data_IF_135112661567
#
_entry.id   IF_135112661567
#
_cell.length_a   1.000
_cell.length_b   1.000
_cell.length_c   1.000
_cell.angle_alpha   90.00
_cell.angle_beta   90.00
_cell.angle_gamma   90.00
#
_symmetry.space_group_name_H-M   'P 1'
#
loop_
_entity.id
_entity.type
_entity.pdbx_description
1 polymer ?
#
# COMPACT_ATOMS: atom_id res chain seq x y z
N UNK A 1 55.20 29.06 24.67
CA UNK A 1 54.78 28.93 22.95
C UNK A 1 53.42 27.61 23.20
N UNK A 2 54.09 26.56 23.61
CA UNK A 2 53.30 25.21 23.23
C UNK A 2 51.37 25.50 23.64
N UNK A 3 51.13 26.09 24.85
CA UNK A 3 49.63 26.70 25.09
C UNK A 3 49.03 27.52 24.19
N UNK A 4 49.90 28.29 23.16
CA UNK A 4 48.85 29.12 22.25
C UNK A 4 48.79 28.17 20.92
N UNK A 5 49.48 27.25 20.70
CA UNK A 5 49.76 26.35 19.38
C UNK A 5 48.62 25.43 19.92
N UNK A 6 47.98 24.58 20.78
CA UNK A 6 47.08 24.00 21.55
C UNK A 6 45.73 24.50 21.61
N UNK A 7 45.75 25.91 21.53
CA UNK A 7 44.39 27.02 21.66
C UNK A 7 44.27 27.11 20.28
N UNK A 8 45.42 27.58 19.22
CA UNK A 8 44.90 27.40 17.71
C UNK A 8 44.63 26.50 17.09
N UNK A 9 44.33 25.55 17.60
CA UNK A 9 44.49 24.14 17.27
C UNK A 9 42.84 23.60 17.27
N UNK A 10 42.71 23.79 18.46
CA UNK A 10 41.22 23.57 19.32
C UNK A 10 40.34 24.92 18.91
N UNK A 11 40.56 25.50 18.22
CA UNK A 11 39.61 26.76 17.15
C UNK A 11 39.28 26.37 16.11
N UNK A 12 40.38 25.73 15.65
CA UNK A 12 40.21 25.45 13.97
C UNK A 12 39.63 24.34 13.88
N UNK A 13 39.92 23.48 14.69
CA UNK A 13 38.91 21.74 14.94
C UNK A 13 37.76 22.22 14.94
N UNK A 14 37.11 23.25 16.14
CA UNK A 14 36.14 23.46 16.36
C UNK A 14 35.59 24.38 15.18
N UNK A 15 36.36 25.33 14.05
CA UNK A 15 36.04 25.66 13.19
C UNK A 15 35.39 24.76 11.65
N UNK A 16 36.18 24.10 11.42
CA UNK A 16 36.06 22.64 10.75
C UNK A 16 34.81 22.05 11.09
N UNK A 17 34.55 21.74 12.48
CA UNK A 17 33.37 20.63 12.55
C UNK A 17 32.65 21.44 12.64
N UNK A 18 32.26 23.16 12.64
CA UNK A 18 30.85 23.51 12.60
C UNK A 18 31.04 23.81 10.75
N UNK A 19 31.95 23.76 9.92
CA UNK A 19 31.19 23.77 8.73
C UNK A 19 31.25 22.51 7.82
N UNK A 20 31.59 21.31 8.54
CA UNK A 20 31.32 19.65 8.55
C UNK A 20 29.51 19.83 8.63
N UNK A 21 29.42 20.54 10.28
CA UNK A 21 28.31 20.54 10.45
C UNK A 21 27.16 21.00 9.65
N UNK A 22 27.20 22.20 9.15
CA UNK A 22 26.74 23.10 8.48
C UNK A 22 26.59 22.12 6.96
N UNK A 23 27.46 21.60 6.19
CA UNK A 23 26.99 20.76 5.32
C UNK A 23 26.23 19.48 5.54
N UNK A 24 26.55 19.33 6.55
CA UNK A 24 25.61 17.90 6.84
C UNK A 24 24.31 18.16 6.85
N UNK A 25 23.92 19.46 7.42
CA UNK A 25 22.85 19.83 7.44
C UNK A 25 22.19 19.83 6.40
N UNK A 26 22.85 20.87 5.49
CA UNK A 26 22.10 21.03 4.61
C UNK A 26 22.25 19.84 3.38
N UNK A 27 23.02 18.31 3.49
CA UNK A 27 22.64 17.61 2.79
C UNK A 27 21.72 16.59 3.35
N UNK A 28 21.70 16.48 4.73
CA UNK A 28 19.96 15.75 5.33
C UNK A 28 18.54 16.73 4.78
N UNK A 29 18.35 18.18 4.50
CA UNK A 29 17.67 18.69 4.47
C UNK A 29 17.36 18.28 2.71
N UNK A 30 18.41 18.53 1.42
CA UNK A 30 18.47 17.84 0.38
C UNK A 30 17.77 16.78 0.10
N UNK A 31 18.52 15.79 0.77
CA UNK A 31 18.02 14.45 1.34
C UNK A 31 16.05 14.46 1.14
N UNK A 32 15.90 15.11 2.43
CA UNK A 32 14.37 15.07 2.58
C UNK A 32 13.53 15.50 1.57
N UNK A 33 13.91 16.40 1.10
CA UNK A 33 13.58 17.38 -0.64
C UNK A 33 13.25 16.27 -1.34
N UNK A 34 14.39 15.50 -1.59
CA UNK A 34 14.33 14.53 -3.00
C UNK A 34 13.89 13.28 -2.42
N UNK A 35 13.58 12.83 -1.01
CA UNK A 35 12.65 11.94 -0.75
C UNK A 35 11.07 12.20 -0.42
N UNK A 36 10.70 13.51 -0.35
CA UNK A 36 9.38 13.47 -0.07
C UNK A 36 9.17 13.43 -1.03
N UNK A 37 9.37 14.38 -2.34
CA UNK A 37 8.91 15.08 -3.69
C UNK A 37 9.18 13.57 -4.89
N UNK A 38 10.17 13.20 -4.88
CA UNK A 38 10.72 12.63 -6.22
C UNK A 38 10.77 10.54 -5.90
N UNK A 39 11.32 10.47 -5.06
CA UNK A 39 11.49 9.35 -4.73
C UNK A 39 11.82 8.54 -3.36
N UNK A 40 11.24 7.01 -3.11
CA UNK A 40 11.86 6.56 -1.66
C UNK A 40 12.11 5.53 -1.77
N UNK A 41 12.42 4.70 -1.12
CA UNK A 41 12.64 3.59 -1.23
C UNK A 41 11.77 2.59 -0.43
N UNK A 42 11.14 1.31 -0.76
CA UNK A 42 10.45 0.39 0.06
C UNK A 42 10.68 -0.68 0.09
N UNK A 43 10.83 -1.56 0.85
CA UNK A 43 10.86 -2.86 1.18
C UNK A 43 9.46 -3.82 1.11
N UNK A 44 9.02 -4.82 0.42
CA UNK A 44 8.10 -5.31 0.08
C UNK A 44 8.15 -6.86 0.85
N UNK A 45 7.59 -6.91 2.20
CA UNK A 45 7.46 -8.31 2.67
C UNK A 45 6.51 -9.37 2.84
N UNK A 46 5.66 -9.00 1.74
CA UNK A 46 4.54 -9.99 1.31
C UNK A 46 4.64 -9.97 -0.29
N UNK A 47 4.16 -11.91 -0.05
CA UNK A 47 3.54 -11.94 -1.78
C UNK A 47 2.83 -11.87 -2.72
N UNK A 48 1.67 -10.91 -2.11
CA UNK A 48 0.63 -10.95 -2.89
C UNK A 48 0.90 -10.16 -3.64
N UNK A 49 2.38 -9.42 -4.34
CA UNK A 49 2.33 -9.30 -6.10
C UNK A 49 3.11 -10.07 -6.67
N UNK A 50 3.50 -11.48 -6.02
CA UNK A 50 4.22 -12.28 -6.74
C UNK A 50 3.36 -12.50 -8.24
N UNK A 51 4.12 -13.15 -9.37
CA UNK A 51 4.96 -13.04 -9.33
C UNK A 51 6.41 -11.60 -10.10
N UNK A 52 5.48 -10.60 -10.07
CA UNK A 52 5.49 -8.97 -10.58
C UNK A 52 6.73 -8.68 -9.64
N UNK A 53 6.40 -8.61 -7.93
CA UNK A 53 7.36 -8.47 -6.69
C UNK A 53 7.38 -9.50 -6.23
N UNK A 54 8.97 -9.67 -5.90
CA UNK A 54 8.62 -11.36 -4.91
C UNK A 54 8.77 -10.30 -3.18
N UNK A 55 8.71 -11.05 -2.33
CA UNK A 55 9.11 -10.63 -0.84
C UNK A 55 10.62 -10.56 -0.59
N UNK A 56 10.58 -9.66 -0.23
CA UNK A 56 12.12 -9.25 0.57
C UNK A 56 13.11 -8.25 -0.77
N UNK A 57 12.44 -8.20 -1.58
CA UNK A 57 12.35 -7.30 -2.89
C UNK A 57 12.02 -5.65 -2.29
N UNK A 58 13.54 -4.96 -2.46
CA UNK A 58 13.14 -3.57 -2.65
C UNK A 58 13.27 -3.05 -3.77
N UNK A 59 12.17 -2.15 -3.48
CA UNK A 59 11.48 -0.87 -5.09
C UNK A 59 12.09 0.60 -4.68
N UNK A 60 12.16 1.12 -6.11
CA UNK A 60 12.25 2.78 -5.90
C UNK A 60 11.30 2.54 -6.07
N UNK A 61 10.24 3.65 -5.46
CA UNK A 61 9.41 4.01 -5.33
C UNK A 61 9.58 5.63 -6.18
N UNK A 62 8.69 5.83 -7.13
CA UNK A 62 8.93 7.35 -7.55
C UNK A 62 7.72 7.79 -7.83
N UNK A 63 7.71 8.88 -7.64
CA UNK A 63 6.52 10.22 -6.98
C UNK A 63 5.74 11.22 -7.61
N UNK A 64 6.95 11.74 -8.62
CA UNK A 64 6.78 12.75 -9.99
C UNK A 64 5.77 12.71 -10.57
N UNK A 65 5.70 11.43 -11.28
CA UNK A 65 4.94 11.09 -12.53
C UNK A 65 3.27 11.35 -11.76
N UNK A 66 2.63 10.67 -10.86
CA UNK A 66 1.59 11.06 -10.46
C UNK A 66 1.06 12.17 -9.77
N UNK A 67 2.18 13.87 -9.49
CA UNK A 67 2.30 14.90 -9.81
C UNK A 67 1.05 15.39 -10.87
N UNK A 68 1.83 14.89 -12.09
CA UNK A 68 1.48 15.25 -12.95
C UNK A 68 0.16 14.84 -14.10
N UNK A 69 0.22 13.29 -13.41
CA UNK A 69 -1.08 12.38 -14.20
C UNK A 69 -1.96 11.69 -13.09
N UNK A 70 -3.01 11.25 -13.31
CA UNK A 70 -3.22 10.57 -12.60
C UNK A 70 -2.99 8.96 -12.82
N UNK A 71 -3.07 8.03 -11.93
CA UNK A 71 -3.13 6.32 -12.14
C UNK A 71 -3.64 6.05 -13.38
N UNK A 72 -3.05 5.02 -14.05
CA UNK A 72 -3.90 4.71 -15.09
C UNK A 72 -3.80 2.50 -14.58
N UNK A 73 -5.21 2.31 -15.22
CA UNK A 73 -5.66 0.98 -14.84
C UNK A 73 -4.61 0.20 -15.71
N UNK A 74 -3.69 -0.92 -15.05
CA UNK A 74 -2.50 -1.58 -15.05
C UNK A 74 -1.13 -1.04 -14.69
N UNK A 75 -1.63 0.30 -13.66
CA UNK A 75 -0.31 0.91 -12.86
C UNK A 75 0.07 -0.04 -11.92
N UNK A 76 1.59 -0.03 -11.35
CA UNK A 76 1.90 -0.32 -10.05
C UNK A 76 1.69 0.77 -9.38
N UNK A 77 0.83 0.91 -8.19
CA UNK A 77 0.83 1.71 -7.36
C UNK A 77 1.15 1.72 -5.84
N UNK A 78 1.20 2.57 -4.83
CA UNK A 78 1.79 2.54 -3.80
C UNK A 78 1.18 3.31 -2.86
N UNK A 79 0.25 3.04 -2.11
CA UNK A 79 -0.57 4.27 -1.24
C UNK A 79 -0.57 3.71 0.10
N UNK A 80 -0.95 4.81 0.88
CA UNK A 80 -1.32 4.61 2.27
C UNK A 80 -2.60 3.43 2.72
N UNK A 81 -2.78 3.08 3.41
CA UNK A 81 -4.04 1.66 3.62
C UNK A 81 -4.95 2.57 4.44
N UNK A 82 -6.47 3.04 3.99
CA UNK A 82 -7.11 3.53 4.50
C UNK A 82 -7.98 3.11 6.01
N UNK A 83 -7.30 2.18 6.42
CA UNK A 83 -7.20 1.55 7.80
C UNK A 83 -6.28 1.05 8.26
N UNK A 84 -6.09 0.55 9.90
CA UNK A 84 -4.77 0.59 10.38
C UNK A 84 -4.66 -1.08 10.10
N UNK A 85 -3.13 -1.17 9.68
CA UNK A 85 -2.74 -2.36 9.83
C UNK A 85 -1.94 -3.14 10.60
N UNK A 86 -2.04 -3.39 11.91
CA UNK A 86 -1.70 -4.30 13.11
C UNK A 86 -0.34 -4.83 12.75
N UNK A 87 -0.94 -5.92 11.93
CA UNK A 87 0.24 -6.73 11.21
C UNK A 87 1.32 -6.44 10.03
N UNK A 88 1.18 -5.71 9.55
CA UNK A 88 2.00 -5.22 8.57
C UNK A 88 2.61 -4.16 9.10
N UNK A 89 2.26 -3.53 9.95
CA UNK A 89 3.07 -2.73 10.87
C UNK A 89 3.95 -3.03 11.90
N UNK A 90 3.44 -4.78 12.57
CA UNK A 90 4.76 -5.24 13.16
C UNK A 90 6.13 -6.02 12.14
N UNK A 91 5.81 -6.32 10.78
CA UNK A 91 6.91 -6.82 9.53
C UNK A 91 8.04 -5.89 9.13
N UNK A 92 7.77 -4.36 9.71
CA UNK A 92 8.08 -3.52 9.47
C UNK A 92 9.25 -3.68 9.99
N UNK A 93 10.86 -3.48 9.16
CA UNK A 93 12.49 -3.16 10.04
C UNK A 93 12.47 -2.06 10.52
N UNK A 94 13.96 -2.27 11.23
CA UNK A 94 14.21 -1.00 11.67
C UNK A 94 14.58 0.31 11.42
N UNK A 95 14.66 0.18 9.81
CA UNK A 95 15.09 1.40 9.03
C UNK A 95 13.87 1.83 8.40
N UNK A 96 12.99 0.84 8.11
CA UNK A 96 11.88 1.57 7.68
C UNK A 96 11.08 2.05 9.13
N UNK A 97 11.18 1.71 9.95
CA UNK A 97 10.73 2.41 11.44
C UNK A 97 11.51 3.84 11.23
N UNK A 98 12.74 4.09 11.23
CA UNK A 98 13.52 5.38 10.99
C UNK A 98 12.53 6.36 9.69
N UNK A 99 12.27 5.76 8.98
CA UNK A 99 11.43 5.79 7.54
C UNK A 99 10.32 6.53 7.96
N UNK A 100 9.80 5.62 9.20
CA UNK A 100 8.07 6.56 9.22
C UNK A 100 8.34 7.99 10.29
N UNK A 101 9.50 8.53 10.66
CA UNK A 101 9.40 9.78 11.31
C UNK A 101 9.40 10.30 10.17
N UNK A 102 9.50 10.40 9.13
CA UNK A 102 9.72 11.22 8.06
C UNK A 102 7.96 10.90 6.91
N UNK A 103 7.11 10.52 7.87
CA UNK A 103 5.93 10.04 6.94
C UNK A 103 5.03 11.54 7.11
N UNK A 104 3.91 11.49 6.52
CA UNK A 104 2.62 12.70 7.28
C UNK A 104 2.14 12.07 8.11
N UNK A 105 1.96 13.31 9.40
CA UNK A 105 0.93 12.79 10.58
C UNK A 105 -0.05 12.16 10.58
N UNK A 106 -0.72 12.55 9.43
CA UNK A 106 -1.79 11.27 9.19
C UNK A 106 -1.94 10.25 9.21
N UNK A 107 -0.88 9.69 8.59
CA UNK A 107 -0.27 8.36 8.18
C UNK A 107 0.44 7.56 9.01
N UNK A 108 0.71 8.10 10.27
CA UNK A 108 1.50 6.71 10.99
C UNK A 108 1.47 5.97 11.57
N UNK A 109 0.09 5.43 11.55
CA UNK A 109 -0.57 4.28 12.18
C UNK A 109 -0.99 3.61 10.80
N UNK A 110 -0.60 3.76 9.41
CA UNK A 110 -1.59 3.47 8.57
C UNK A 110 -0.06 2.68 7.74
N UNK A 111 -0.31 1.18 7.18
CA UNK A 111 0.69 0.73 6.13
C UNK A 111 0.87 1.33 4.89
N UNK A 112 2.09 1.06 4.34
CA UNK A 112 2.15 1.52 2.68
C UNK A 112 1.99 -0.03 2.07
N UNK A 113 0.76 -0.18 0.93
CA UNK A 113 0.66 -1.31 0.31
C UNK A 113 0.88 -0.94 -1.14
N UNK A 114 1.62 -2.08 -1.87
CA UNK A 114 1.92 -1.59 -3.54
C UNK A 114 1.16 -3.13 -3.93
N UNK A 115 0.08 -2.42 -4.86
CA UNK A 115 -0.67 -3.20 -5.51
C UNK A 115 -1.02 -2.90 -7.14
N UNK A 116 -1.50 -3.20 -8.01
CA UNK A 116 -1.79 -3.23 -9.34
C UNK A 116 -3.21 -2.79 -9.19
N UNK A 117 -3.58 -1.10 -10.10
CA UNK A 117 -4.70 -0.90 -10.03
C UNK A 117 -5.31 -1.64 -11.33
N UNK A 118 -6.67 -2.16 -10.95
CA UNK A 118 -7.34 -3.04 -11.80
C UNK A 118 -8.82 -2.00 -12.48
N UNK A 119 -9.02 -0.82 -11.56
CA UNK A 119 -10.30 -0.33 -12.06
C UNK A 119 -10.07 0.97 -10.86
N UNK A 120 -10.89 2.07 -11.56
CA UNK A 120 -11.27 3.42 -10.57
C UNK A 120 -12.86 3.59 -10.10
N UNK A 121 -13.08 4.90 -9.17
CA UNK A 121 -14.64 5.19 -9.30
C UNK A 121 -14.80 4.94 -10.30
N UNK A 122 -16.61 4.22 -10.25
CA UNK A 122 -17.57 4.22 -10.95
C UNK A 122 -17.35 2.90 -12.34
N UNK A 123 -16.17 2.40 -12.17
CA UNK A 123 -15.82 1.43 -13.02
C UNK A 123 -16.60 -0.36 -12.51
N UNK A 124 -17.20 -1.08 -13.10
CA UNK A 124 -17.15 -2.29 -12.83
C UNK A 124 -16.33 -3.37 -13.21
N UNK A 125 -16.02 -3.69 -12.37
CA UNK A 125 -15.03 -5.42 -12.31
C UNK A 125 -15.71 -6.19 -12.25
N UNK A 126 -15.14 -7.28 -13.06
CA UNK A 126 -15.80 -8.87 -13.36
C UNK A 126 -14.61 -9.76 -13.27
N UNK A 127 -14.57 -10.69 -12.75
CA UNK A 127 -13.79 -12.05 -13.26
C UNK A 127 -14.55 -12.91 -14.08
N UNK A 128 -14.26 -13.00 -15.37
CA UNK A 128 -14.48 -13.82 -16.55
C UNK A 128 -14.00 -15.39 -16.10
N UNK A 129 -14.27 -16.31 -15.88
CA UNK A 129 -13.87 -18.08 -15.75
C UNK A 129 -12.80 -17.98 -17.43
N UNK A 130 -11.70 -18.33 -17.56
CA UNK A 130 -11.34 -19.21 -18.69
C UNK A 130 -10.78 -20.69 -18.48
N UNK A 131 -12.14 -21.67 -18.65
CA UNK A 131 -11.87 -23.12 -18.31
C UNK A 131 -10.19 -23.98 -18.37
N UNK A 132 -10.17 -24.53 -16.90
CA UNK A 132 -8.37 -25.25 -16.94
C UNK A 132 -7.36 -23.91 -16.94
N UNK A 133 -7.59 -22.63 -16.59
CA UNK A 133 -6.79 -21.98 -16.95
C UNK A 133 -6.74 -20.56 -15.68
N UNK A 134 -8.03 -20.21 -15.61
CA UNK A 134 -8.08 -18.86 -14.22
C UNK A 134 -8.87 -18.32 -14.63
N UNK A 135 -8.80 -16.91 -14.37
CA UNK A 135 -9.73 -15.97 -14.73
C UNK A 135 -9.43 -14.56 -15.44
N UNK A 136 -10.13 -13.80 -16.25
CA UNK A 136 -9.76 -12.50 -17.05
C UNK A 136 -10.38 -11.41 -16.23
N UNK A 137 -9.53 -10.50 -16.06
CA UNK A 137 -10.39 -9.09 -15.58
C UNK A 137 -10.95 -8.59 -16.56
N UNK A 138 -12.44 -8.10 -16.41
CA UNK A 138 -13.21 -7.39 -17.39
C UNK A 138 -13.61 -6.09 -16.54
N UNK A 139 -13.36 -4.81 -17.18
CA UNK A 139 -13.79 -3.68 -16.45
C UNK A 139 -14.29 -3.35 -17.69
N UNK A 140 -15.68 -2.45 -16.60
CA UNK A 140 -16.59 -2.07 -17.96
C UNK A 140 -17.94 -3.24 -18.85
N UNK A 141 -17.48 -4.26 -18.74
CA UNK A 141 -18.12 -5.55 -19.58
C UNK A 141 -16.85 -5.72 -20.51
N UNK A 142 -15.95 -5.19 -20.63
CA UNK A 142 -14.81 -4.87 -22.03
C UNK A 142 -13.73 -5.98 -20.42
N UNK A 143 -12.71 -6.74 -21.89
CA UNK A 143 -11.33 -7.17 -21.35
C UNK A 143 -10.38 -6.09 -21.11
N UNK A 144 -9.68 -5.92 -20.13
CA UNK A 144 -8.89 -4.51 -20.39
C UNK A 144 -7.62 -4.73 -20.29
N UNK A 145 -7.35 -3.75 -21.96
CA UNK A 145 -6.05 -4.15 -23.08
C UNK A 145 -4.42 -4.70 -21.90
N UNK A 146 -4.51 -3.83 -20.26
CA UNK A 146 -3.28 -3.54 -19.90
C UNK A 146 -3.00 -4.47 -19.21
N UNK A 147 -4.19 -5.11 -18.85
CA UNK A 147 -4.27 -7.05 -18.22
C UNK A 147 -4.41 -8.15 -18.43
N UNK A 148 -4.40 -7.61 -20.08
CA UNK A 148 -4.88 -8.88 -20.84
C UNK A 148 -4.03 -10.24 -20.75
N UNK A 149 -2.73 -10.08 -20.54
CA UNK A 149 -1.82 -11.12 -20.63
C UNK A 149 -1.50 -11.29 -19.18
N UNK A 150 -2.30 -11.52 -18.35
CA UNK A 150 -2.34 -11.78 -16.62
C UNK A 150 -3.53 -13.04 -16.41
N UNK A 151 -3.10 -14.12 -15.37
CA UNK A 151 -4.25 -14.85 -15.44
C UNK A 151 -4.32 -14.60 -13.91
N UNK A 152 -5.97 -14.56 -13.65
CA UNK A 152 -6.22 -14.32 -12.12
C UNK A 152 -7.20 -15.11 -11.68
N UNK A 153 -7.39 -15.66 -10.25
CA UNK A 153 -7.97 -16.11 -9.19
C UNK A 153 -8.91 -15.54 -8.16
N UNK A 154 -10.17 -15.72 -8.38
CA UNK A 154 -11.13 -15.33 -7.60
C UNK A 154 -10.44 -15.04 -5.93
N UNK A 155 -10.28 -14.26 -4.88
CA UNK A 155 -9.98 -14.54 -3.74
C UNK A 155 -10.85 -13.16 -3.41
N UNK A 156 -11.05 -13.41 -1.85
CA UNK A 156 -11.96 -12.08 -1.25
C UNK A 156 -13.59 -11.84 -1.57
N UNK A 157 -13.48 -10.72 -2.03
CA UNK A 157 -15.51 -10.36 -2.31
C UNK A 157 -15.45 -10.92 -4.02
N UNK A 158 -14.32 -11.51 -4.45
CA UNK A 158 -14.72 -12.46 -5.57
C UNK A 158 -14.61 -13.48 -5.79
N UNK A 159 -14.79 -14.30 -4.18
CA UNK A 159 -14.92 -15.67 -3.80
C UNK A 159 -15.91 -15.75 -2.97
N UNK A 160 -15.70 -14.71 -2.49
CA UNK A 160 -17.52 -14.43 -1.11
C UNK A 160 -17.51 -12.86 -1.46
N UNK A 161 -19.11 -13.01 -1.86
CA UNK A 161 -19.98 -10.84 -1.87
C UNK A 161 -19.57 -10.87 -0.52
N UNK A 162 -19.76 -11.40 0.01
CA UNK A 162 -20.01 -11.00 1.84
C UNK A 162 -18.68 -10.41 2.61
N UNK A 163 -17.33 -11.17 1.98
CA UNK A 163 -16.37 -11.19 2.35
C UNK A 163 -15.81 -9.81 3.42
N UNK A 164 -15.93 -8.25 2.54
CA UNK A 164 -15.93 -6.62 3.53
C UNK A 164 -16.76 -7.05 4.75
N UNK A 165 -18.10 -7.73 4.62
CA UNK A 165 -19.06 -7.67 5.55
C UNK A 165 -18.41 -8.00 7.16
N UNK A 166 -18.43 -9.58 6.79
CA UNK A 166 -17.70 -10.39 7.62
C UNK A 166 -16.49 -10.19 8.04
N UNK A 167 -15.70 -9.58 7.54
CA UNK A 167 -14.24 -8.86 7.88
C UNK A 167 -14.55 -7.43 8.76
N UNK A 168 -15.61 -6.97 8.55
CA UNK A 168 -15.73 -5.83 9.66
C UNK A 168 -16.96 -5.99 10.56
N UNK A 169 -18.00 -7.17 10.34
CA UNK A 169 -18.76 -7.51 11.25
C UNK A 169 -18.57 -9.03 11.50
N UNK A 170 -17.47 -9.56 11.84
CA UNK A 170 -17.32 -11.12 12.18
C UNK A 170 -18.18 -11.63 12.80
N UNK A 171 -18.65 -11.08 14.13
CA UNK A 171 -19.98 -11.23 14.91
C UNK A 171 -21.08 -11.79 14.34
N UNK A 172 -21.19 -11.24 13.44
CA UNK A 172 -23.13 -11.30 12.82
C UNK A 172 -22.86 -12.39 11.86
N UNK A 173 -21.33 -13.57 12.18
CA UNK A 173 -21.41 -14.84 10.78
C UNK A 173 -20.66 -15.82 11.91
N UNK A 174 -21.22 -15.82 12.66
CA UNK A 174 -20.60 -16.66 13.85
C UNK A 174 -20.39 -18.24 13.57
N UNK A 175 -21.56 -18.27 12.88
CA UNK A 175 -21.55 -19.95 12.29
C UNK A 175 -20.86 -20.61 10.82
N UNK A 176 -20.23 -19.18 10.13
CA UNK A 176 -19.08 -19.32 9.14
C UNK A 176 -17.75 -20.24 9.53
N UNK A 177 -17.28 -21.16 8.72
CA UNK A 177 -15.89 -21.79 8.79
C UNK A 177 -14.86 -21.17 8.99
N UNK A 178 -14.72 -19.96 8.46
CA UNK A 178 -14.29 -19.07 8.53
C UNK A 178 -13.81 -17.93 9.63
N UNK A 179 -14.84 -17.74 10.54
CA UNK A 179 -15.17 -17.18 11.80
C UNK A 179 -13.89 -17.05 12.26
N UNK A 180 -13.17 -17.81 13.03
CA UNK A 180 -12.02 -17.49 13.46
C UNK A 180 -11.16 -16.85 12.75
N UNK A 181 -11.19 -17.05 11.30
CA UNK A 181 -9.93 -16.01 10.76
C UNK A 181 -10.90 -14.59 10.30
N UNK A 182 -12.10 -15.03 10.13
CA UNK A 182 -12.51 -13.05 10.14
C UNK A 182 -12.56 -12.75 11.47
N UNK A 183 -12.67 -12.97 12.86
CA UNK A 183 -12.63 -12.00 13.98
C UNK A 183 -10.76 -11.89 14.24
N UNK A 184 -9.69 -12.84 13.68
CA UNK A 184 -8.55 -12.19 14.04
C UNK A 184 -8.44 -11.30 12.73
N UNK A 185 -8.61 -11.00 11.46
CA UNK A 185 -8.38 -10.13 10.58
C UNK A 185 -9.25 -8.93 11.32
N UNK A 186 -10.64 -8.46 11.80
CA UNK A 186 -11.08 -7.38 12.08
C UNK A 186 -10.26 -6.66 13.76
N UNK A 187 -9.58 -7.64 14.09
CA UNK A 187 -8.95 -7.16 15.62
C UNK A 187 -7.64 -6.45 15.05
N UNK A 188 -6.88 -7.23 13.51
CA UNK A 188 -5.72 -6.68 13.08
C UNK A 188 -6.05 -5.53 12.45
N UNK A 189 -7.11 -5.28 11.48
CA UNK A 189 -7.33 -4.15 10.54
C UNK A 189 -8.41 -3.50 11.38
N UNK A 190 -8.23 -1.94 11.46
CA UNK A 190 -9.18 -0.85 11.94
C UNK A 190 -10.24 -0.63 10.68
N UNK A 191 -11.02 -1.75 10.21
CA UNK A 191 -11.56 -1.98 8.57
C UNK A 191 -12.81 -1.44 9.08
N UNK A 192 -13.52 -1.60 9.72
CA UNK A 192 -14.77 -1.57 10.47
C UNK A 192 -15.18 0.12 9.78
N UNK A 193 -14.63 0.90 10.53
CA UNK A 193 -14.36 2.41 10.23
C UNK A 193 -14.21 2.97 8.57
N UNK A 194 -13.63 2.13 8.09
CA UNK A 194 -13.26 1.90 6.20
C UNK A 194 -14.97 1.40 5.65
N UNK A 195 -15.20 0.34 6.14
CA UNK A 195 -16.05 -0.34 5.53
C UNK A 195 -17.41 0.29 5.67
N UNK A 196 -17.80 1.45 6.58
CA UNK A 196 -19.11 1.52 7.16
C UNK A 196 -19.02 3.32 6.23
N UNK A 197 -17.77 3.50 6.34
CA UNK A 197 -17.95 4.97 5.44
C UNK A 197 -17.83 4.64 3.73
N UNK A 198 -17.07 4.01 3.34
CA UNK A 198 -17.30 3.35 1.71
C UNK A 198 -18.58 2.69 1.39
N UNK A 199 -19.09 1.55 1.88
CA UNK A 199 -20.77 1.07 2.10
C UNK A 199 -21.91 1.54 1.98
N UNK A 200 -22.18 2.60 1.38
CA UNK A 200 -23.59 3.51 1.72
C UNK A 200 -24.45 2.83 -0.32
N UNK A 201 -23.74 2.41 -0.39
CA UNK A 201 -24.81 1.80 -2.01
C UNK A 201 -25.03 0.38 -1.92
N UNK A 202 -26.38 0.07 -2.28
CA UNK A 202 -26.97 -1.21 -2.08
C UNK A 202 -26.67 -2.25 -3.70
N UNK A 203 -25.72 -1.58 -4.44
CA UNK A 203 -25.32 -2.03 -5.78
C UNK A 203 -24.00 -2.46 -5.74
N UNK A 204 -22.95 -2.03 -4.69
CA UNK A 204 -21.70 -2.85 -5.00
C UNK A 204 -21.27 -3.62 -5.17
N UNK A 205 -21.91 -5.32 -4.75
CA UNK A 205 -21.81 -6.32 -5.13
C UNK A 205 -23.05 -6.97 -6.21
N UNK A 206 -22.53 -7.46 -7.54
CA UNK A 206 -23.99 -7.89 -8.06
C UNK A 206 -23.60 -9.66 -8.43
N UNK A 207 -23.98 -10.65 -7.84
CA UNK A 207 -23.61 -11.66 -8.47
C UNK A 207 -24.90 -11.77 -9.28
N UNK A 208 -24.48 -12.74 -10.72
CA UNK A 208 -25.07 -12.99 -11.92
C UNK A 208 -25.91 -14.36 -11.70
N UNK A 209 -26.68 -14.86 -12.36
CA UNK A 209 -27.30 -16.29 -12.34
C UNK A 209 -26.45 -17.31 -13.01
N UNK A 210 -25.57 -16.86 -13.11
CA UNK A 210 -24.51 -18.57 -13.43
C UNK A 210 -23.28 -18.22 -12.21
N UNK A 211 -23.41 -17.16 -11.31
CA UNK A 211 -22.51 -17.22 -10.62
C UNK A 211 -21.45 -16.45 -10.40
N UNK A 212 -21.38 -15.52 -11.31
CA UNK A 212 -20.42 -15.01 -11.68
C UNK A 212 -20.46 -13.24 -10.84
N UNK A 213 -19.57 -12.87 -10.30
CA UNK A 213 -19.59 -11.58 -9.34
C UNK A 213 -18.54 -10.63 -9.99
N UNK A 214 -19.65 -9.37 -10.20
CA UNK A 214 -18.86 -8.16 -10.43
C UNK A 214 -19.21 -7.19 -9.39
N UNK A 215 -17.96 -6.42 -9.50
CA UNK A 215 -18.15 -5.01 -8.00
C UNK A 215 -18.03 -3.79 -8.78
N UNK A 216 -18.85 -3.16 -8.26
CA UNK A 216 -19.08 -1.83 -8.99
C UNK A 216 -18.55 -1.17 -7.56
N UNK A 217 -17.20 -0.26 -8.31
CA UNK A 217 -16.30 0.67 -7.64
C UNK A 217 -17.11 1.84 -7.08
N UNK A 218 -16.97 2.14 -6.05
CA UNK A 218 -17.72 3.89 -5.80
C UNK A 218 -17.24 5.24 -6.21
#
# INVERSE_FOLDING_TARGET
MKRKTKEKIKKRTKYELIEWGKAFVVAVIAAAIIRTLIFETMLVPTGSMYPTIKPGERLLVEKVTYAFREPKVGDIVVFWTPFVDNMALKQIHLFDKIMYLFSPPRFYSHARYVKRLVGKGGDTIALVPIPGVGYKIYRNGKLEPTLRDKIYYPQGIFLDPEFYEKMAYPDRFKDDINYRAFKLYSKALDFKKCYDKYETNEDYVRVKKDGSISVKIP
#
